data_IF_655230881762
#
_entry.id   IF_655230881762
#
_cell.length_a   1.000
_cell.length_b   1.000
_cell.length_c   1.000
_cell.angle_alpha   90.00
_cell.angle_beta   90.00
_cell.angle_gamma   90.00
#
_symmetry.space_group_name_H-M   'P 1'
#
loop_
_entity.id
_entity.type
_entity.pdbx_description
1 polymer ?
#
# COMPACT_ATOMS: atom_id res chain seq x y z
N UNK A 1 -10.30 13.07 2.78
CA UNK A 1 -9.32 13.20 2.20
C UNK A 1 -7.97 12.08 3.21
N UNK A 2 -8.18 11.94 3.89
CA UNK A 2 -6.80 10.88 4.74
C UNK A 2 -7.17 9.62 4.25
N UNK A 3 -8.25 9.01 4.15
CA UNK A 3 -8.33 7.63 3.31
C UNK A 3 -8.02 7.25 1.66
N UNK A 4 -8.47 8.46 1.05
CA UNK A 4 -7.84 8.81 -0.07
C UNK A 4 -6.40 8.91 -0.15
N UNK A 5 -5.58 9.94 0.34
CA UNK A 5 -3.77 10.13 0.19
C UNK A 5 -3.97 8.67 0.93
N UNK A 6 -4.21 7.41 1.64
CA UNK A 6 -3.46 6.40 1.95
C UNK A 6 -3.41 5.52 0.83
N UNK A 7 -4.95 5.50 -0.01
CA UNK A 7 -4.90 4.49 -0.94
C UNK A 7 -4.01 5.30 -2.18
N UNK A 8 -3.97 6.40 -2.77
CA UNK A 8 -3.18 6.98 -3.68
C UNK A 8 -1.59 6.70 -3.14
N UNK A 9 -1.23 6.60 -2.02
CA UNK A 9 -0.19 7.00 -1.59
C UNK A 9 0.70 5.10 -1.61
N UNK A 10 -0.42 4.74 -1.00
CA UNK A 10 0.56 3.07 -1.03
C UNK A 10 0.47 2.65 -2.38
N UNK A 11 -0.90 2.67 -3.34
CA UNK A 11 -1.31 1.95 -4.52
C UNK A 11 0.17 3.01 -5.08
N UNK A 12 0.57 4.27 -5.47
CA UNK A 12 1.66 4.70 -6.07
C UNK A 12 3.21 3.46 -5.61
N UNK A 13 3.34 3.62 -4.55
CA UNK A 13 4.48 3.24 -3.95
C UNK A 13 4.88 1.87 -4.15
N UNK A 14 3.50 1.20 -3.88
CA UNK A 14 3.40 -0.34 -4.54
C UNK A 14 3.75 -0.54 -6.03
N UNK A 15 3.26 0.23 -7.04
CA UNK A 15 3.18 0.25 -8.11
C UNK A 15 4.80 0.50 -8.58
N UNK A 16 5.33 1.61 -7.86
CA UNK A 16 6.47 1.83 -8.19
C UNK A 16 7.71 0.67 -7.57
N UNK A 17 7.33 0.28 -6.47
CA UNK A 17 8.65 -0.94 -5.95
C UNK A 17 8.11 -2.00 -6.47
N UNK A 18 6.90 -2.55 -6.97
CA UNK A 18 7.15 -3.81 -8.26
C UNK A 18 7.95 -3.06 -9.51
N UNK A 19 7.90 -2.24 -9.69
CA UNK A 19 7.94 -1.48 -11.22
C UNK A 19 10.19 -1.32 -11.04
N UNK A 20 10.29 -1.15 -10.05
CA UNK A 20 11.55 -0.62 -9.86
C UNK A 20 12.50 -2.80 -9.98
N UNK A 21 12.00 -3.12 -8.91
CA UNK A 21 12.31 -4.19 -8.57
C UNK A 21 11.85 -5.32 -9.20
N UNK A 22 12.17 -5.54 -10.73
CA UNK A 22 11.52 -6.21 -11.78
C UNK A 22 12.48 -7.64 -11.39
N UNK A 23 13.95 -8.09 -11.28
CA UNK A 23 14.62 -8.86 -11.04
C UNK A 23 14.35 -10.12 -9.92
N UNK A 24 14.07 -9.43 -9.02
CA UNK A 24 13.88 -9.86 -7.45
C UNK A 24 12.09 -10.38 -6.65
N UNK A 25 11.12 -10.34 -7.95
CA UNK A 25 9.96 -10.94 -8.02
C UNK A 25 9.32 -9.27 -7.62
N UNK A 26 8.83 -9.14 -8.82
CA UNK A 26 8.16 -7.25 -8.54
C UNK A 26 6.87 -7.35 -7.66
N UNK A 27 5.95 -8.38 -7.59
CA UNK A 27 4.88 -8.53 -6.59
C UNK A 27 5.37 -8.47 -5.35
N UNK A 28 6.30 -9.01 -4.73
CA UNK A 28 6.98 -9.17 -3.78
C UNK A 28 7.49 -7.84 -3.20
N UNK A 29 8.09 -7.01 -3.90
CA UNK A 29 8.73 -5.76 -3.72
C UNK A 29 7.63 -4.64 -3.39
N UNK A 30 6.23 -4.55 -4.54
CA UNK A 30 4.88 -4.10 -3.53
C UNK A 30 4.28 -4.44 -2.42
N UNK A 31 4.29 -5.81 -2.35
CA UNK A 31 4.01 -6.05 -0.78
C UNK A 31 4.61 -5.69 0.09
N UNK A 32 5.61 -5.55 0.07
CA UNK A 32 6.72 -5.01 0.50
C UNK A 32 6.65 -3.94 1.46
N UNK A 33 6.43 -2.61 0.00
CA UNK A 33 5.78 -1.19 0.20
C UNK A 33 4.45 -1.05 1.58
N UNK A 34 3.82 -1.74 0.80
CA UNK A 34 2.24 -2.04 1.35
C UNK A 34 2.51 -2.28 2.83
N UNK A 35 3.35 -3.19 3.18
CA UNK A 35 3.48 -3.45 4.83
C UNK A 35 3.91 -2.83 5.42
N UNK A 36 4.84 -1.86 4.83
CA UNK A 36 5.74 -0.92 5.58
C UNK A 36 4.52 0.55 5.58
N UNK A 37 3.46 0.57 4.46
CA UNK A 37 2.91 1.26 4.64
C UNK A 37 1.55 1.41 5.75
N UNK A 38 1.04 0.16 5.77
CA UNK A 38 0.31 -0.21 6.67
C UNK A 38 0.76 -0.18 8.37
N UNK A 39 1.77 -0.15 8.76
CA UNK A 39 3.10 -0.34 10.04
C UNK A 39 2.78 1.20 10.03
N UNK A 40 2.82 2.33 9.09
CA UNK A 40 3.12 3.52 9.20
C UNK A 40 1.90 3.98 9.63
N UNK A 41 0.79 3.45 9.01
CA UNK A 41 -0.34 3.61 8.87
C UNK A 41 -1.05 3.30 10.68
N UNK A 42 -0.71 2.14 11.23
CA UNK A 42 -1.17 1.74 12.45
C UNK A 42 -0.39 3.03 13.42
N UNK A 43 0.98 3.20 13.24
CA UNK A 43 1.77 3.98 14.17
C UNK A 43 0.58 5.21 14.09
N UNK A 44 -0.15 5.95 13.25
CA UNK A 44 -0.57 7.13 12.87
C UNK A 44 -2.20 6.96 13.33
N UNK A 45 -2.41 6.12 13.57
CA UNK A 45 -4.21 5.77 14.07
C UNK A 45 -4.12 5.44 15.76
N UNK A 46 -2.69 4.67 16.12
CA UNK A 46 -2.08 4.85 17.64
C UNK A 46 -1.62 6.26 18.52
N UNK A 47 -1.48 6.83 17.59
CA UNK A 47 -0.94 8.60 17.99
C UNK A 47 -2.05 9.74 18.58
N UNK A 48 -3.71 8.82 17.85
CA UNK A 48 -4.28 9.77 18.00
C UNK A 48 -5.78 8.90 18.03
N UNK A 49 -7.10 9.65 18.69
CA UNK A 49 -7.35 8.48 19.22
C UNK A 49 -8.91 8.86 17.80
N UNK A 50 -9.04 7.77 17.50
CA UNK A 50 -9.55 7.36 16.09
C UNK A 50 -11.03 6.39 16.18
N UNK A 51 -12.44 6.73 15.56
CA UNK A 51 -13.47 6.03 15.42
C UNK A 51 -13.15 4.48 15.14
N UNK A 52 -13.55 3.29 15.34
CA UNK A 52 -13.37 1.91 15.34
C UNK A 52 -13.54 1.67 13.79
N UNK A 53 -14.37 2.43 12.93
CA UNK A 53 -14.61 2.30 11.66
C UNK A 53 -13.72 2.51 11.06
N UNK A 54 -12.65 3.67 11.53
CA UNK A 54 -11.61 4.65 10.67
C UNK A 54 -10.91 3.37 10.51
N UNK A 55 -10.36 2.40 11.23
CA UNK A 55 -9.65 1.79 12.04
C UNK A 55 -9.25 0.60 10.79
N UNK A 56 -10.53 -0.21 10.68
CA UNK A 56 -11.17 -1.09 9.62
C UNK A 56 -10.85 -0.69 8.17
N UNK A 57 -11.29 0.63 7.75
CA UNK A 57 -11.33 1.16 6.76
C UNK A 57 -10.09 1.64 6.55
N UNK A 58 -8.93 1.92 7.46
CA UNK A 58 -7.33 2.00 6.58
C UNK A 58 -7.11 0.63 6.67
N UNK A 59 -7.10 -0.16 7.07
CA UNK A 59 -6.54 -1.41 6.67
C UNK A 59 -7.21 -1.97 5.50
N UNK A 60 -8.33 -2.16 5.43
CA UNK A 60 -9.21 -2.17 3.73
C UNK A 60 -8.60 -1.96 2.80
N UNK A 61 -8.66 -0.42 2.94
CA UNK A 61 -8.09 0.68 1.90
C UNK A 61 -6.63 0.29 1.50
N UNK A 62 -5.68 0.14 2.81
CA UNK A 62 -4.31 0.43 2.31
C UNK A 62 -3.96 -0.77 1.87
N UNK A 63 -4.28 -2.42 1.91
CA UNK A 63 -4.59 -3.61 1.73
C UNK A 63 -4.26 -3.34 0.63
N UNK A 64 -6.01 -3.21 0.08
CA UNK A 64 -6.60 -3.50 -0.92
C UNK A 64 -5.68 -2.41 -2.06
N UNK A 65 -5.30 -1.40 -1.64
CA UNK A 65 -4.73 -0.27 -2.95
C UNK A 65 -3.50 -0.43 -3.06
N UNK A 66 -2.56 -1.11 -2.03
CA UNK A 66 -1.51 -1.63 -2.14
C UNK A 66 -1.30 -3.46 -3.14
N UNK A 67 -2.32 -3.94 -2.95
CA UNK A 67 -2.37 -5.31 -3.23
C UNK A 67 -2.47 -4.97 -5.03
N UNK A 68 -3.56 -3.72 -5.41
CA UNK A 68 -3.34 -3.33 -7.08
C UNK A 68 -2.67 -2.72 -7.39
N UNK A 69 -1.85 -1.93 -6.51
CA UNK A 69 -0.65 -1.18 -7.28
C UNK A 69 0.75 -2.05 -7.50
N UNK A 70 1.01 -3.14 -6.42
CA UNK A 70 1.74 -4.45 -6.72
C UNK A 70 1.50 -4.91 -7.88
N UNK A 71 0.01 -4.97 -8.38
CA UNK A 71 -0.22 -6.09 -9.46
C UNK A 71 -0.16 -5.51 -11.02
N UNK A 72 -0.71 -4.26 -10.84
CA UNK A 72 -0.04 -3.24 -12.11
C UNK A 72 1.44 -3.40 -12.23
N UNK A 73 1.85 -2.86 -11.38
CA UNK A 73 3.07 -2.66 -11.57
C UNK A 73 3.66 -3.81 -11.66
N UNK A 74 3.60 -4.73 -11.40
CA UNK A 74 4.24 -6.65 -11.84
C UNK A 74 3.95 -6.69 -12.93
N UNK A 75 2.53 -6.52 -13.50
CA UNK A 75 2.42 -7.24 -14.76
C UNK A 75 2.87 -6.11 -15.99
N UNK A 76 2.83 -5.01 -16.40
CA UNK A 76 3.21 -4.44 -16.72
C UNK A 76 5.30 -3.99 -16.87
N UNK A 77 5.98 -4.63 -15.97
CA UNK A 77 7.16 -5.27 -16.00
C UNK A 77 7.44 -6.20 -16.70
N UNK A 78 6.72 -7.70 -16.48
CA UNK A 78 6.60 -8.64 -17.32
C UNK A 78 6.38 -8.67 -18.91
N UNK A 79 5.74 -7.51 -19.25
CA UNK A 79 5.43 -7.61 -20.72
C UNK A 79 6.43 -6.47 -21.48
#
# INVERSE_FOLDING_TARGET
MVLLSYAVGTMTGAFVGAKIAVSDGPARQGLFVTVLMLIAALMNLNAFPHPAWFWSGCIVVIVGSGYFGAQLGGQRAAK
#
